data_IF_674249888131
#
_entry.id   IF_674249888131
#
_cell.length_a   1.000
_cell.length_b   1.000
_cell.length_c   1.000
_cell.angle_alpha   90.00
_cell.angle_beta   90.00
_cell.angle_gamma   90.00
#
_symmetry.space_group_name_H-M   'P 1'
#
loop_
_entity.id
_entity.type
_entity.pdbx_description
1 polymer ?
#
# COMPACT_ATOMS: atom_id res chain seq x y z
N UNK A 1 -0.12 -22.72 0.72
CA UNK A 1 0.65 -22.85 1.98
C UNK A 1 1.36 -21.58 2.66
N UNK A 2 2.44 -20.96 1.91
CA UNK A 2 3.55 -20.37 1.88
C UNK A 2 2.99 -18.74 3.21
N UNK A 3 1.71 -18.08 2.75
CA UNK A 3 1.56 -16.92 2.82
C UNK A 3 0.96 -17.72 4.73
N UNK A 4 0.43 -18.57 4.67
CA UNK A 4 -0.24 -19.44 5.85
C UNK A 4 0.94 -19.27 6.75
N UNK A 5 1.94 -20.18 6.79
CA UNK A 5 2.71 -20.66 7.12
C UNK A 5 3.84 -19.36 7.98
N UNK A 6 3.68 -17.96 6.65
CA UNK A 6 4.71 -17.02 7.07
C UNK A 6 3.72 -16.41 8.27
N UNK A 7 2.34 -16.03 8.21
CA UNK A 7 1.55 -15.81 9.16
C UNK A 7 1.10 -16.38 10.57
N UNK A 8 1.53 -17.29 10.40
CA UNK A 8 1.34 -18.30 11.59
C UNK A 8 2.91 -17.84 12.52
N UNK A 9 4.03 -17.94 11.46
CA UNK A 9 5.41 -17.43 12.31
C UNK A 9 5.80 -16.55 12.86
N UNK A 10 5.11 -15.30 11.91
CA UNK A 10 5.53 -13.94 11.97
C UNK A 10 4.27 -13.89 13.53
N UNK A 11 3.44 -14.51 13.32
CA UNK A 11 2.59 -14.27 14.71
C UNK A 11 2.81 -14.70 16.12
N UNK A 12 3.37 -16.09 15.74
CA UNK A 12 3.84 -16.35 16.92
C UNK A 12 5.15 -15.81 17.78
N UNK A 13 6.31 -15.25 16.83
CA UNK A 13 7.07 -14.91 16.98
C UNK A 13 6.95 -13.21 17.80
N UNK A 14 5.45 -12.65 17.03
CA UNK A 14 5.26 -11.18 17.83
C UNK A 14 4.70 -11.77 18.97
N UNK A 15 3.70 -13.01 19.13
CA UNK A 15 3.69 -12.79 20.76
C UNK A 15 4.38 -13.19 21.62
N UNK A 16 5.33 -13.71 21.08
CA UNK A 16 6.02 -14.49 22.08
C UNK A 16 7.37 -13.62 23.01
N UNK A 17 7.96 -12.72 21.74
CA UNK A 17 9.06 -11.57 21.53
C UNK A 17 8.26 -10.49 21.91
N UNK A 18 7.76 -9.73 21.69
CA UNK A 18 6.84 -8.42 20.91
C UNK A 18 6.43 -7.93 22.23
N UNK A 19 5.27 -8.89 22.54
CA UNK A 19 3.60 -8.61 22.71
C UNK A 19 3.57 -8.11 24.24
N UNK A 20 4.70 -8.01 25.20
CA UNK A 20 4.55 -7.36 26.00
C UNK A 20 5.28 -5.98 26.15
N UNK A 21 5.86 -5.25 24.66
CA UNK A 21 6.36 -4.54 24.23
C UNK A 21 5.14 -3.67 23.55
N UNK A 22 3.85 -4.60 23.09
CA UNK A 22 2.94 -3.68 22.21
C UNK A 22 1.66 -3.23 22.86
N UNK A 23 1.76 -1.77 23.22
CA UNK A 23 0.56 -1.17 23.76
C UNK A 23 -0.36 -0.96 22.84
N UNK A 24 -0.45 -1.61 21.85
CA UNK A 24 -1.59 -1.34 20.73
C UNK A 24 -2.07 -2.28 20.00
N UNK A 25 -1.67 -3.97 21.03
CA UNK A 25 -2.12 -5.07 20.19
C UNK A 25 -1.12 -5.97 19.18
N UNK A 26 -1.52 -6.79 19.03
CA UNK A 26 -0.56 -8.19 18.04
C UNK A 26 -0.68 -7.66 16.59
N UNK A 27 -1.73 -6.90 16.34
CA UNK A 27 -1.91 -6.76 14.57
C UNK A 27 -0.67 -5.50 14.02
N UNK A 28 -0.83 -4.22 14.38
CA UNK A 28 0.13 -3.65 13.67
C UNK A 28 2.07 -4.17 14.11
N UNK A 29 2.12 -4.92 15.22
CA UNK A 29 3.67 -5.60 14.61
C UNK A 29 3.67 -6.59 13.64
N UNK A 30 2.73 -7.12 13.34
CA UNK A 30 3.12 -8.18 12.42
C UNK A 30 2.72 -8.15 11.45
N UNK A 31 1.79 -6.35 10.97
CA UNK A 31 1.37 -6.50 9.80
C UNK A 31 2.35 -6.12 8.92
N UNK A 32 3.66 -5.24 9.25
CA UNK A 32 4.83 -4.47 8.87
C UNK A 32 5.87 -6.05 7.89
N UNK A 33 6.01 -6.66 9.25
CA UNK A 33 6.37 -8.16 8.90
C UNK A 33 6.05 -8.99 7.54
N UNK A 34 4.48 -8.81 7.56
CA UNK A 34 4.19 -9.51 6.90
C UNK A 34 3.66 -9.08 5.35
N UNK A 35 4.36 -7.75 4.98
CA UNK A 35 4.13 -6.21 4.09
C UNK A 35 4.30 -7.40 2.59
N UNK A 36 5.31 -8.19 2.54
CA UNK A 36 5.82 -8.46 1.19
C UNK A 36 4.90 -10.12 0.75
N UNK A 37 4.17 -10.33 1.52
CA UNK A 37 3.09 -11.07 1.28
C UNK A 37 1.69 -10.85 1.17
N UNK A 38 1.42 -9.13 1.57
CA UNK A 38 0.00 -8.42 1.59
C UNK A 38 -0.10 -8.41 0.41
N UNK A 39 -1.30 -8.89 -0.75
CA UNK A 39 -1.77 -9.25 -2.03
C UNK A 39 -2.42 -7.30 -2.71
N UNK A 40 -1.59 -6.63 -1.85
CA UNK A 40 -1.92 -5.31 -2.02
C UNK A 40 -1.72 -4.63 -3.51
N UNK A 41 -1.16 -4.57 -4.30
CA UNK A 41 -0.19 -5.12 -5.62
C UNK A 41 -1.52 -5.58 -6.48
N UNK A 42 -1.84 -7.11 -6.51
CA UNK A 42 -2.86 -7.47 -7.03
C UNK A 42 -3.99 -7.20 -7.20
N UNK A 43 -4.26 -6.82 -5.87
CA UNK A 43 -6.07 -5.89 -5.18
C UNK A 43 -6.09 -4.81 -6.38
N UNK A 44 -4.92 -4.07 -6.51
CA UNK A 44 -4.94 -2.50 -6.89
C UNK A 44 -4.88 -2.94 -8.38
N UNK A 45 -3.83 -3.77 -9.10
CA UNK A 45 -3.63 -3.89 -10.26
C UNK A 45 -5.30 -3.95 -11.21
N UNK A 46 -5.71 -5.81 -10.23
CA UNK A 46 -7.10 -6.23 -10.70
C UNK A 46 -7.98 -5.21 -11.01
N UNK A 47 -8.13 -3.68 -9.63
CA UNK A 47 -9.55 -2.85 -9.97
C UNK A 47 -8.29 -2.08 -11.15
N UNK A 48 -7.73 -1.88 -11.73
CA UNK A 48 -7.43 -0.74 -12.83
C UNK A 48 -7.46 -2.05 -13.92
N UNK A 49 -7.29 -3.07 -14.36
CA UNK A 49 -7.32 -3.85 -15.01
C UNK A 49 -9.27 -3.85 -15.65
N UNK A 50 -9.81 -4.30 -14.05
CA UNK A 50 -11.23 -4.19 -14.08
C UNK A 50 -12.06 -2.96 -14.96
N UNK A 51 -11.64 -1.89 -13.79
CA UNK A 51 -11.65 -0.46 -14.72
C UNK A 51 -11.28 -0.58 -16.25
N UNK A 52 -10.57 -0.82 -16.53
CA UNK A 52 -9.67 -0.90 -17.82
C UNK A 52 -10.50 -1.66 -18.82
N UNK A 53 -11.88 -2.33 -18.41
CA UNK A 53 -12.14 -3.30 -19.44
C UNK A 53 -11.92 -4.74 -19.86
N UNK A 54 -10.45 -4.88 -19.07
CA UNK A 54 -10.22 -5.81 -19.04
C UNK A 54 -10.28 -6.85 -17.72
N UNK A 55 -11.50 -7.59 -18.36
CA UNK A 55 -12.35 -8.17 -17.18
C UNK A 55 -11.94 -9.51 -16.79
N UNK A 56 -11.32 -10.59 -17.69
CA UNK A 56 -10.85 -11.78 -17.26
C UNK A 56 -9.24 -11.74 -16.51
N UNK A 57 -8.04 -10.74 -16.55
CA UNK A 57 -7.18 -10.72 -16.10
C UNK A 57 -7.28 -9.42 -14.72
N UNK A 58 -8.24 -8.45 -14.87
CA UNK A 58 -8.82 -8.36 -13.48
C UNK A 58 -9.15 -9.37 -12.53
N UNK A 59 -10.33 -9.57 -12.80
CA UNK A 59 -10.96 -10.49 -11.82
C UNK A 59 -10.52 -11.76 -11.42
N UNK A 60 -9.35 -12.22 -12.30
CA UNK A 60 -8.13 -13.34 -11.75
C UNK A 60 -7.56 -12.80 -10.27
N UNK A 61 -6.52 -11.81 -10.95
CA UNK A 61 -5.91 -10.89 -10.06
C UNK A 61 -6.66 -10.77 -8.65
N UNK A 62 -7.76 -10.14 -8.90
CA UNK A 62 -8.39 -9.52 -7.31
C UNK A 62 -9.42 -10.88 -6.77
N UNK A 63 -9.62 -12.01 -7.48
CA UNK A 63 -9.95 -13.28 -6.47
C UNK A 63 -8.41 -13.95 -5.97
N UNK A 64 -7.29 -14.04 -6.69
CA UNK A 64 -6.13 -14.24 -5.79
C UNK A 64 -5.76 -13.13 -4.80
N UNK A 65 -6.04 -12.20 -4.92
CA UNK A 65 -5.61 -11.27 -3.60
C UNK A 65 -7.01 -11.84 -2.80
N UNK A 66 -7.79 -11.92 -2.62
CA UNK A 66 -8.89 -11.96 -2.04
C UNK A 66 -8.65 -13.68 -1.24
N UNK A 67 -8.22 -14.70 -1.98
CA UNK A 67 -7.69 -15.79 -1.38
C UNK A 67 -6.26 -15.62 -0.63
N UNK A 68 -5.82 -15.02 -1.10
CA UNK A 68 -4.06 -14.47 -0.33
C UNK A 68 -4.54 -14.04 0.87
N UNK A 69 -5.13 -12.96 1.08
CA UNK A 69 -5.65 -12.34 2.17
C UNK A 69 -6.12 -13.18 3.19
N UNK A 70 -7.21 -14.09 2.74
CA UNK A 70 -8.16 -15.22 3.58
C UNK A 70 -7.14 -16.16 4.12
N UNK A 71 -5.82 -16.67 3.37
CA UNK A 71 -4.87 -17.83 3.72
C UNK A 71 -4.40 -17.06 4.90
N UNK A 72 -3.99 -15.99 4.57
CA UNK A 72 -2.77 -15.14 5.90
C UNK A 72 -3.90 -14.42 7.07
N UNK A 73 -4.90 -14.06 6.70
CA UNK A 73 -6.08 -14.43 8.15
C UNK A 73 -5.92 -15.75 8.73
N UNK A 74 -6.50 -16.70 8.34
CA UNK A 74 -6.22 -18.22 8.73
C UNK A 74 -5.12 -18.14 9.07
N UNK A 75 -3.89 -18.16 8.74
CA UNK A 75 -2.54 -17.95 9.41
C UNK A 75 -2.24 -16.82 10.99
N UNK A 76 -2.79 -16.28 10.49
CA UNK A 76 -3.07 -15.22 12.52
C UNK A 76 -3.81 -16.04 13.00
N UNK A 77 -4.99 -16.64 12.45
CA UNK A 77 -6.03 -17.08 13.48
C UNK A 77 -5.26 -18.35 14.15
N UNK A 78 -4.77 -19.39 13.85
CA UNK A 78 -3.90 -20.30 14.16
C UNK A 78 -2.94 -19.56 15.14
N UNK A 79 -2.06 -18.70 14.61
CA UNK A 79 -0.91 -18.48 15.35
C UNK A 79 -1.57 -17.93 16.80
N UNK A 80 -2.55 -16.80 16.55
CA UNK A 80 -3.09 -16.52 18.09
C UNK A 80 -3.57 -17.53 18.92
N UNK A 81 -4.27 -18.74 17.96
CA UNK A 81 -4.87 -20.09 18.98
C UNK A 81 -3.53 -20.60 20.00
N UNK A 82 -2.37 -20.44 18.94
CA UNK A 82 -1.01 -21.15 19.64
C UNK A 82 -0.68 -20.62 20.71
N UNK A 83 -0.34 -19.58 20.35
CA UNK A 83 0.22 -18.55 21.35
C UNK A 83 -0.13 -17.60 22.67
N UNK A 84 -1.74 -17.96 22.44
CA UNK A 84 -3.01 -16.80 23.00
C UNK A 84 -2.92 -15.59 22.68
N UNK A 85 -4.16 -14.91 23.47
CA UNK A 85 -4.53 -13.38 22.83
C UNK A 85 -3.45 -12.53 23.32
N UNK A 86 -3.55 -11.73 22.97
CA UNK A 86 -2.75 -10.42 23.05
C UNK A 86 -3.25 -9.38 23.09
N UNK A 87 -3.50 -9.01 24.67
CA UNK A 87 -4.67 -7.67 25.09
C UNK A 87 -4.18 -6.77 24.76
N UNK A 88 -4.86 -5.80 24.08
CA UNK A 88 -4.58 -4.30 24.05
C UNK A 88 -4.28 -3.62 25.04
N UNK A 89 -3.03 -2.86 25.41
CA UNK A 89 -2.88 -2.21 26.73
C UNK A 89 -3.16 -0.40 26.08
N UNK A 90 -3.01 0.27 27.04
CA UNK A 90 -2.98 1.81 26.77
C UNK A 90 -2.20 2.45 25.40
N UNK A 91 -3.36 2.86 24.55
CA UNK A 91 -2.67 3.33 23.45
C UNK A 91 -0.75 4.31 23.64
N UNK A 92 -0.05 3.33 22.61
CA UNK A 92 1.28 4.10 22.61
C UNK A 92 1.06 5.91 22.15
N UNK A 93 1.72 6.79 22.92
CA UNK A 93 1.82 7.87 22.38
C UNK A 93 2.25 7.91 20.89
N UNK A 94 1.30 9.24 20.25
CA UNK A 94 2.30 9.34 18.82
C UNK A 94 3.96 10.05 18.91
N UNK A 95 4.54 9.33 18.04
CA UNK A 95 5.62 9.74 17.87
C UNK A 95 5.98 11.29 17.57
N UNK A 96 5.12 12.24 16.86
CA UNK A 96 4.74 13.32 16.28
C UNK A 96 4.88 13.40 15.06
N UNK A 97 5.03 14.53 14.52
CA UNK A 97 4.98 14.86 13.39
C UNK A 97 6.06 14.65 12.05
N UNK A 98 7.39 14.58 12.70
CA UNK A 98 8.93 13.97 12.29
C UNK A 98 8.76 12.72 11.88
N UNK A 99 7.76 11.74 11.97
CA UNK A 99 7.60 10.59 12.46
C UNK A 99 7.33 10.11 10.64
N UNK A 100 6.59 10.97 10.13
CA UNK A 100 6.15 10.84 8.69
C UNK A 100 7.15 11.06 7.78
N UNK A 101 8.28 11.47 8.23
CA UNK A 101 9.70 12.25 7.09
C UNK A 101 10.56 10.88 7.44
N UNK A 102 10.30 10.87 8.85
CA UNK A 102 11.55 9.58 9.15
C UNK A 102 10.95 8.39 8.30
N UNK A 103 9.47 8.01 8.24
CA UNK A 103 8.73 6.62 7.20
C UNK A 103 9.13 6.68 5.88
N UNK A 104 9.09 7.71 5.14
CA UNK A 104 9.30 8.22 3.82
C UNK A 104 10.84 7.76 3.94
N UNK A 105 11.65 8.03 4.65
CA UNK A 105 13.20 7.61 4.25
C UNK A 105 13.68 5.97 4.80
N UNK A 106 12.85 5.49 5.76
CA UNK A 106 13.22 3.80 5.89
C UNK A 106 12.37 3.10 4.51
N UNK A 107 11.19 3.46 4.39
CA UNK A 107 10.78 2.98 3.61
C UNK A 107 10.80 3.16 2.23
N UNK A 108 12.03 4.36 1.52
CA UNK A 108 12.91 4.41 0.52
C UNK A 108 13.89 3.49 0.53
N UNK A 109 14.73 3.42 1.64
CA UNK A 109 15.86 2.63 1.99
C UNK A 109 14.94 0.83 1.50
N UNK A 110 13.85 0.59 2.44
CA UNK A 110 13.62 -1.04 2.51
C UNK A 110 12.82 -0.97 0.97
N UNK A 111 12.02 -0.17 0.08
CA UNK A 111 12.47 -0.61 -1.00
C UNK A 111 13.44 -0.19 -2.12
N UNK A 112 14.42 0.48 -1.91
CA UNK A 112 15.50 0.60 -2.80
C UNK A 112 16.22 -1.16 -2.35
N UNK A 113 16.87 -1.70 -1.10
CA UNK A 113 16.69 -2.92 -0.98
C UNK A 113 16.34 -4.03 -1.24
N UNK A 114 14.96 -4.05 -1.28
CA UNK A 114 14.05 -4.93 -1.75
C UNK A 114 13.66 -5.06 -3.06
N UNK A 115 13.65 -4.18 -4.22
CA UNK A 115 13.58 -4.24 -5.52
C UNK A 115 15.18 -4.34 -6.33
N UNK A 116 16.26 -4.25 -5.15
CA UNK A 116 17.55 -4.41 -5.97
C UNK A 116 17.44 -3.43 -7.02
N UNK A 117 17.22 -2.00 -6.50
CA UNK A 117 17.24 -0.72 -7.60
C UNK A 117 18.69 -0.09 -7.74
N UNK A 118 18.97 0.24 -8.85
CA UNK A 118 20.08 0.99 -9.39
C UNK A 118 20.81 1.61 -8.23
N UNK A 119 22.34 1.95 -8.47
CA UNK A 119 22.90 2.30 -7.87
C UNK A 119 22.49 4.61 -7.98
N UNK A 120 21.92 5.09 -6.87
CA UNK A 120 21.99 6.27 -7.02
C UNK A 120 20.44 6.32 -7.12
N UNK A 121 19.40 5.65 -7.21
CA UNK A 121 18.02 6.02 -7.64
C UNK A 121 17.74 5.82 -6.39
N UNK A 122 18.23 5.92 -4.94
CA UNK A 122 17.64 5.97 -3.79
C UNK A 122 16.60 7.49 -3.44
N UNK A 123 17.68 8.60 -4.00
CA UNK A 123 16.58 9.87 -3.59
C UNK A 123 15.56 10.20 -4.37
N UNK A 124 15.71 9.49 -6.37
CA UNK A 124 14.02 9.16 -6.84
C UNK A 124 13.11 8.35 -6.22
N UNK A 125 13.73 7.46 -5.66
CA UNK A 125 12.63 6.91 -4.97
C UNK A 125 12.04 7.60 -3.80
N UNK A 126 13.12 7.95 -3.06
CA UNK A 126 12.23 8.53 -1.77
C UNK A 126 11.72 9.60 -1.94
N UNK A 127 12.01 10.66 -3.40
CA UNK A 127 11.25 11.44 -3.72
C UNK A 127 9.64 11.47 -4.13
N UNK A 128 9.78 10.47 -4.97
CA UNK A 128 8.39 9.82 -5.62
C UNK A 128 7.31 9.33 -4.26
N UNK A 129 8.17 8.70 -3.80
CA UNK A 129 7.19 7.95 -2.36
C UNK A 129 6.32 9.19 -1.31
N UNK A 130 7.23 10.22 -1.38
CA UNK A 130 7.64 11.31 -0.36
C UNK A 130 6.27 12.73 -1.49
N UNK A 131 6.06 12.65 -2.22
CA UNK A 131 5.38 13.48 -3.02
C UNK A 131 4.03 12.62 -2.69
N UNK A 132 4.13 11.35 -3.40
CA UNK A 132 2.95 10.37 -3.50
C UNK A 132 2.11 10.19 -1.87
N UNK A 133 2.80 10.47 -1.15
CA UNK A 133 2.04 10.65 0.59
C UNK A 133 2.17 12.23 1.22
N UNK A 134 2.71 13.05 0.98
CA UNK A 134 2.46 14.30 0.69
C UNK A 134 0.99 14.67 0.13
N UNK A 135 0.90 14.26 -1.03
CA UNK A 135 -0.31 14.15 -2.18
C UNK A 135 -1.13 13.80 -1.18
N UNK A 136 -1.26 12.57 -0.63
CA UNK A 136 -2.25 11.57 0.09
C UNK A 136 -2.50 12.18 1.54
N UNK A 137 -1.78 13.10 2.41
CA UNK A 137 -1.71 13.57 3.63
C UNK A 137 -2.58 15.07 3.02
N UNK A 138 -2.45 15.74 2.35
CA UNK A 138 -3.31 16.76 2.19
C UNK A 138 -4.20 16.78 1.83
N UNK A 139 -4.79 15.83 0.50
CA UNK A 139 -6.12 14.70 0.55
C UNK A 139 -6.48 14.89 1.89
N UNK A 140 -5.96 14.20 2.62
CA UNK A 140 -6.52 13.58 4.05
C UNK A 140 -7.34 14.84 4.97
N UNK A 141 -6.81 15.99 4.53
CA UNK A 141 -7.48 17.14 5.14
C UNK A 141 -9.00 17.61 4.65
N UNK A 142 -9.31 17.39 3.68
CA UNK A 142 -10.68 16.97 3.00
C UNK A 142 -11.69 15.85 2.64
N UNK A 143 -10.78 14.86 2.47
CA UNK A 143 -11.49 13.87 2.13
C UNK A 143 -10.98 12.67 3.14
N UNK A 144 -11.73 11.40 3.51
CA UNK A 144 -11.70 10.03 4.20
C UNK A 144 -10.34 10.02 3.91
N UNK A 145 -9.87 8.86 4.94
CA UNK A 145 -9.04 8.61 4.69
C UNK A 145 -8.70 7.49 3.50
N UNK A 146 -10.08 6.74 3.29
CA UNK A 146 -10.05 5.53 2.64
C UNK A 146 -10.10 6.03 1.17
N UNK A 147 -10.47 7.52 0.78
CA UNK A 147 -10.18 7.92 -0.43
C UNK A 147 -9.40 8.98 -0.51
N UNK A 148 -7.87 9.50 0.40
CA UNK A 148 -6.78 10.31 0.14
C UNK A 148 -5.76 9.63 -0.79
N UNK A 149 -6.54 8.10 -0.94
CA UNK A 149 -5.11 7.70 -1.81
C UNK A 149 -5.41 7.46 -3.18
N UNK A 150 -6.41 8.44 -3.44
CA UNK A 150 -6.86 8.69 -4.91
C UNK A 150 -5.93 9.92 -5.44
N UNK A 151 -6.22 10.73 -4.54
CA UNK A 151 -5.13 12.02 -5.21
C UNK A 151 -3.61 11.54 -5.15
N UNK A 152 -3.11 10.75 -3.89
CA UNK A 152 -1.60 10.13 -3.96
C UNK A 152 -1.46 9.40 -4.94
N UNK A 153 -2.48 8.68 -5.52
CA UNK A 153 -2.35 7.99 -6.63
C UNK A 153 -2.28 8.55 -8.17
N UNK A 154 -3.26 9.41 -8.61
CA UNK A 154 -3.57 10.17 -9.42
C UNK A 154 -1.96 11.30 -9.66
N UNK A 155 -1.53 11.80 -8.22
CA UNK A 155 -0.28 12.56 -8.45
C UNK A 155 0.86 11.24 -9.23
N UNK A 156 1.29 10.46 -8.45
CA UNK A 156 2.51 9.35 -7.95
C UNK A 156 2.75 8.93 -9.57
N UNK A 157 1.73 8.39 -10.41
CA UNK A 157 1.60 8.41 -12.16
C UNK A 157 2.68 9.14 -12.95
N UNK A 158 2.25 10.36 -13.17
CA UNK A 158 2.62 11.46 -13.74
C UNK A 158 3.66 11.98 -13.25
N UNK A 159 3.89 11.85 -11.94
CA UNK A 159 5.26 12.20 -11.29
C UNK A 159 6.49 11.22 -11.90
N UNK A 160 6.24 9.72 -11.54
CA UNK A 160 7.47 9.00 -11.90
C UNK A 160 7.20 9.18 -13.31
N UNK A 161 6.87 8.97 -14.17
CA UNK A 161 7.22 9.54 -15.73
C UNK A 161 7.64 11.02 -16.05
N UNK A 162 7.27 11.79 -15.40
CA UNK A 162 8.17 12.96 -15.81
C UNK A 162 9.61 12.84 -15.00
N UNK A 163 9.52 12.42 -13.55
CA UNK A 163 10.95 11.82 -13.01
C UNK A 163 11.68 11.13 -14.03
N UNK A 164 11.27 10.22 -15.01
CA UNK A 164 11.78 8.97 -15.43
C UNK A 164 12.50 9.55 -16.79
N UNK A 165 12.21 11.27 -17.38
CA UNK A 165 12.77 11.44 -18.26
C UNK A 165 14.12 12.07 -17.67
N UNK A 166 14.61 12.58 -16.86
CA UNK A 166 15.89 12.97 -16.26
C UNK A 166 16.47 11.56 -16.22
N UNK A 167 17.56 11.91 -17.09
CA UNK A 167 18.94 10.88 -17.00
C UNK A 167 19.78 10.19 -15.80
N UNK A 168 19.48 10.46 -15.13
CA UNK A 168 19.61 9.90 -13.75
C UNK A 168 18.79 9.43 -12.62
N UNK A 169 17.19 9.22 -13.68
CA UNK A 169 16.50 8.56 -12.49
C UNK A 169 16.12 7.25 -12.88
N UNK A 170 15.89 6.27 -12.18
CA UNK A 170 15.67 5.09 -12.81
C UNK A 170 14.17 5.13 -13.99
N UNK A 171 14.05 3.69 -14.62
CA UNK A 171 12.41 3.72 -15.15
C UNK A 171 11.26 4.15 -14.40
N UNK A 172 10.39 4.51 -14.63
CA UNK A 172 9.26 5.13 -14.64
C UNK A 172 8.43 3.86 -14.34
N UNK A 173 8.67 2.81 -14.50
CA UNK A 173 8.04 1.70 -13.53
C UNK A 173 8.30 1.29 -12.20
N UNK A 174 9.94 1.48 -12.43
CA UNK A 174 10.68 1.13 -11.16
C UNK A 174 9.89 1.93 -9.99
N UNK A 175 9.70 3.46 -10.69
CA UNK A 175 9.13 4.45 -9.30
C UNK A 175 8.06 4.78 -9.30
N UNK A 176 7.07 4.49 -10.17
CA UNK A 176 5.64 3.93 -9.74
C UNK A 176 5.24 3.17 -8.89
N UNK A 177 5.75 2.03 -9.15
CA UNK A 177 6.22 0.75 -8.25
C UNK A 177 6.13 1.04 -6.52
N UNK A 178 7.55 1.94 -6.75
CA UNK A 178 7.57 2.61 -4.94
C UNK A 178 6.44 3.42 -4.66
N UNK A 179 5.92 4.50 -5.78
CA UNK A 179 5.03 5.09 -5.06
C UNK A 179 3.84 4.47 -4.34
N UNK A 180 3.26 3.44 -5.73
CA UNK A 180 2.45 2.12 -5.37
C UNK A 180 2.47 1.61 -4.13
N UNK A 181 3.72 1.05 -3.92
CA UNK A 181 4.04 0.67 -2.21
C UNK A 181 3.94 1.50 -1.15
N UNK A 182 3.86 2.68 -0.87
CA UNK A 182 3.75 3.56 -0.38
C UNK A 182 2.12 3.34 0.07
N UNK A 183 1.79 3.82 -1.14
CA UNK A 183 -0.13 4.23 -1.07
C UNK A 183 -0.97 2.86 -0.69
N UNK A 184 -0.03 1.73 -1.17
CA UNK A 184 -0.81 0.35 -0.81
C UNK A 184 -2.09 -0.07 0.32
N UNK A 185 -3.00 -0.27 -0.10
CA UNK A 185 -3.98 -0.23 1.40
C UNK A 185 -3.95 -1.75 1.42
N UNK A 186 -2.66 -2.62 1.31
CA UNK A 186 -2.94 -3.81 1.60
C UNK A 186 -2.85 -4.32 3.07
N UNK A 187 -2.12 -3.42 4.16
CA UNK A 187 -2.03 -3.11 5.37
C UNK A 187 -3.68 -2.87 5.86
N UNK A 188 -4.34 -1.52 5.25
CA UNK A 188 -5.94 -1.49 5.99
C UNK A 188 -6.46 -2.78 5.46
N UNK A 189 -6.63 -3.31 4.26
CA UNK A 189 -7.17 -4.46 3.96
C UNK A 189 -6.97 -5.53 5.00
N UNK A 190 -5.67 -5.73 5.00
CA UNK A 190 -5.29 -7.06 6.22
C UNK A 190 -5.81 -6.71 7.74
N UNK A 191 -5.49 -5.68 8.27
CA UNK A 191 -6.32 -5.44 9.18
C UNK A 191 -7.70 -5.61 9.67
N UNK A 192 -8.49 -5.04 8.40
CA UNK A 192 -9.80 -5.11 7.81
C UNK A 192 -10.52 -6.49 8.03
N UNK A 193 -9.69 -7.58 7.21
CA UNK A 193 -10.15 -8.68 7.42
C UNK A 193 -9.83 -9.61 9.35
N UNK A 194 -9.16 -9.07 9.28
CA UNK A 194 -8.27 -10.22 10.90
C UNK A 194 -9.07 -9.49 11.98
N UNK A 195 -9.03 -8.11 11.87
CA UNK A 195 -10.78 -7.58 12.62
C UNK A 195 -12.15 -8.34 12.57
N UNK A 196 -12.08 -8.37 11.58
CA UNK A 196 -13.99 -8.57 10.99
C UNK A 196 -13.76 -10.62 11.42
N UNK A 197 -12.76 -11.14 11.39
CA UNK A 197 -12.68 -12.41 11.62
C UNK A 197 -12.43 -12.83 13.62
N UNK A 198 -11.84 -11.88 13.70
CA UNK A 198 -11.46 -11.79 15.20
C UNK A 198 -12.95 -11.43 16.11
N UNK A 199 -14.00 -11.54 15.10
CA UNK A 199 -15.81 -10.85 15.63
C UNK A 199 -15.77 -9.78 16.31
N UNK A 200 -14.90 -8.78 15.85
CA UNK A 200 -15.00 -7.24 16.25
C UNK A 200 -16.01 -7.06 14.82
N UNK A 201 -16.82 -6.52 15.42
CA UNK A 201 -18.54 -5.81 14.43
C UNK A 201 -18.03 -4.47 14.34
N UNK A 202 -16.80 -3.59 14.51
CA UNK A 202 -16.36 -3.02 13.53
C UNK A 202 -15.30 -3.63 12.42
N UNK A 203 -15.09 -4.78 12.31
CA UNK A 203 -14.56 -5.51 10.99
C UNK A 203 -15.25 -5.26 9.78
N UNK A 204 -16.40 -4.86 9.81
CA UNK A 204 -17.68 -4.88 8.49
C UNK A 204 -17.73 -3.99 7.77
N UNK A 205 -17.30 -2.72 8.77
CA UNK A 205 -17.79 -1.47 8.15
C UNK A 205 -16.09 -1.22 8.06
N UNK A 206 -14.97 -1.67 8.22
CA UNK A 206 -13.52 -1.24 7.92
C UNK A 206 -13.27 -2.44 6.31
N UNK A 207 -14.27 -3.52 5.60
CA UNK A 207 -13.83 -4.28 5.18
C UNK A 207 -14.63 -2.99 3.45
N UNK A 208 -15.73 -2.03 4.40
CA UNK A 208 -15.96 -1.18 3.13
C UNK A 208 -14.69 -0.19 2.69
N UNK A 209 -14.24 0.32 3.96
CA UNK A 209 -13.38 1.35 3.83
C UNK A 209 -11.83 0.42 3.21
N UNK A 210 -11.38 -0.74 3.14
CA UNK A 210 -10.85 -1.01 2.49
C UNK A 210 -10.77 -1.32 0.90
N UNK A 211 -12.37 -1.83 0.56
CA UNK A 211 -12.56 -1.62 -0.58
C UNK A 211 -12.91 -0.67 -1.60
N UNK A 212 -12.90 0.53 -0.74
CA UNK A 212 -13.00 2.23 -1.19
C UNK A 212 -11.61 2.73 -1.23
N UNK A 213 -10.54 2.29 -0.42
CA UNK A 213 -9.20 2.64 -0.85
C UNK A 213 -9.09 1.79 -1.99
N UNK A 214 -8.41 0.60 -1.94
CA UNK A 214 -8.13 0.00 -3.23
C UNK A 214 -9.37 0.38 -4.96
N UNK A 215 -10.29 0.85 -4.48
CA UNK A 215 -10.82 1.41 -5.78
C UNK A 215 -10.80 2.89 -5.85
N UNK A 216 -10.47 3.50 -5.13
CA UNK A 216 -10.05 5.01 -5.43
C UNK A 216 -8.37 4.87 -5.39
N UNK A 217 -7.61 4.46 -5.16
CA UNK A 217 -5.96 3.62 -5.80
C UNK A 217 -6.06 3.67 -7.18
N UNK A 218 -7.05 2.57 -7.47
CA UNK A 218 -7.36 2.23 -9.16
C UNK A 218 -7.36 3.60 -10.02
N UNK A 219 -9.03 4.41 -9.30
CA UNK A 219 -8.91 5.42 -10.33
C UNK A 219 -8.15 6.56 -10.15
N UNK A 220 -7.44 6.89 -9.27
CA UNK A 220 -6.71 7.76 -9.30
C UNK A 220 -5.79 7.40 -10.32
N UNK A 221 -4.93 6.81 -10.02
CA UNK A 221 -3.76 5.64 -11.12
C UNK A 221 -4.39 5.89 -12.62
N UNK A 222 -5.76 5.69 -12.78
CA UNK A 222 -6.41 5.99 -14.38
C UNK A 222 -6.48 7.22 -14.66
N UNK A 223 -6.64 8.22 -14.42
CA UNK A 223 -6.89 9.79 -13.99
C UNK A 223 -5.79 9.80 -14.08
N UNK A 224 -4.72 10.01 -13.20
CA UNK A 224 -3.23 10.52 -13.24
C UNK A 224 -2.50 10.24 -14.82
N UNK A 225 -2.81 8.86 -15.14
CA UNK A 225 -2.28 8.37 -16.46
C UNK A 225 -3.08 9.08 -17.86
N UNK A 226 -4.08 9.02 -17.94
CA UNK A 226 -5.14 10.03 -18.69
C UNK A 226 -4.79 11.52 -18.50
N UNK A 227 -4.79 12.23 -17.68
CA UNK A 227 -3.83 13.56 -17.47
C UNK A 227 -3.09 13.81 -18.23
N UNK A 228 -2.32 12.64 -17.68
CA UNK A 228 -0.47 12.89 -18.59
C UNK A 228 -0.48 12.52 -19.93
N UNK A 229 -1.48 11.65 -20.50
CA UNK A 229 -1.60 11.58 -21.86
C UNK A 229 -2.36 12.73 -22.48
N UNK A 230 -3.25 13.48 -21.75
CA UNK A 230 -3.59 14.37 -22.88
C UNK A 230 -2.58 16.06 -22.29
N UNK A 231 -1.85 15.62 -21.39
CA UNK A 231 -0.46 17.02 -21.43
C UNK A 231 0.61 16.60 -22.35
N UNK A 232 1.04 15.15 -22.74
CA UNK A 232 1.98 14.91 -23.37
C UNK A 232 1.09 15.63 -25.25
N UNK A 233 0.10 15.11 -25.53
CA UNK A 233 -0.40 15.26 -27.02
C UNK A 233 -0.80 17.09 -26.85
N UNK A 234 -0.89 17.71 -25.90
CA UNK A 234 -0.67 18.95 -26.06
C UNK A 234 0.45 19.53 -26.29
N UNK A 235 1.40 19.30 -25.82
CA UNK A 235 2.64 19.63 -25.73
C UNK A 235 3.11 19.18 -27.26
N UNK A 236 2.78 17.93 -27.74
CA UNK A 236 3.25 18.31 -29.18
C UNK A 236 2.38 18.98 -30.30
N UNK A 237 1.30 18.85 -30.29
CA UNK A 237 0.37 19.93 -31.32
C UNK A 237 0.92 21.14 -31.19
N UNK A 238 1.48 21.67 -30.18
CA UNK A 238 2.27 23.35 -30.29
C UNK A 238 3.26 23.05 -30.66
N UNK A 239 4.20 22.58 -30.48
CA UNK A 239 5.59 22.13 -31.19
C UNK A 239 5.76 22.39 -32.66
N UNK A 240 4.53 21.00 -33.31
CA UNK A 240 4.83 21.03 -34.59
C UNK A 240 3.50 22.50 -35.45
N UNK A 241 3.41 23.33 -34.83
CA UNK A 241 2.77 25.03 -35.48
C UNK A 241 4.07 25.53 -35.58
N UNK A 242 5.42 25.53 -35.07
CA UNK A 242 6.54 26.48 -35.10
C UNK A 242 7.55 25.80 -35.58
#
# INVERSE_FOLDING_TARGET
>A
ILPTLSAVVVTLLGTWFVADVAHDGLLPIITPALIATLPGMALVIGAIELASGKIISGSSRVIYGIAQLGLLVYGVFIGVRIAGQVTPQDPSTPMGSWSTYAAVAVIAVGLYLYLSAPRGSLAWLALVIGVSMLAQNLAGLALSTAHSGFIGAMVAVPFAVLCARIRTAPPAGVLALAAFWSLVPGQLTFMSVSRGATGDYAGTASLGVAAGAIASIALGTLVGWSLLRTLTHRVNSVGSLG
#
